data_IF_591965898926
#
_entry.id   IF_591965898926
#
_cell.length_a   1.000
_cell.length_b   1.000
_cell.length_c   1.000
_cell.angle_alpha   90.00
_cell.angle_beta   90.00
_cell.angle_gamma   90.00
#
_symmetry.space_group_name_H-M   'P 1'
#
loop_
_entity.id
_entity.type
_entity.pdbx_description
1 polymer ?
#
# COMPACT_ATOMS: atom_id res chain seq x y z
N UNK A 1 -20.85 15.18 15.25
CA UNK A 1 -19.72 15.61 14.84
C UNK A 1 -19.62 16.94 15.70
N UNK A 2 -18.33 17.06 15.80
CA UNK A 2 -17.34 18.00 15.76
C UNK A 2 -16.89 18.94 14.71
N UNK A 3 -16.63 19.83 14.56
CA UNK A 3 -16.03 20.58 13.28
C UNK A 3 -15.66 21.89 13.67
N UNK A 4 -14.20 22.43 13.97
CA UNK A 4 -13.27 23.88 14.14
C UNK A 4 -13.65 24.24 12.35
N UNK A 5 -13.62 25.79 12.57
CA UNK A 5 -13.51 26.19 11.34
C UNK A 5 -12.61 27.58 11.51
N UNK A 6 -11.91 27.99 10.45
CA UNK A 6 -11.17 29.10 10.59
C UNK A 6 -11.81 30.28 10.17
N UNK A 7 -12.13 30.98 11.19
CA UNK A 7 -12.74 32.24 11.41
C UNK A 7 -11.63 33.36 10.34
N UNK A 8 -12.10 34.97 11.18
CA UNK A 8 -11.47 35.59 10.61
C UNK A 8 -9.62 36.00 11.60
N UNK A 9 -8.98 34.34 12.10
CA UNK A 9 -8.14 34.45 12.90
C UNK A 9 -8.62 33.74 14.31
N UNK A 10 -7.40 33.66 15.32
CA UNK A 10 -7.27 33.17 16.82
C UNK A 10 -7.26 31.87 16.85
N UNK A 11 -7.44 31.35 18.07
CA UNK A 11 -7.20 29.94 18.96
C UNK A 11 -8.64 29.34 19.12
N UNK A 12 -8.99 28.15 18.76
CA UNK A 12 -9.88 27.37 19.36
C UNK A 12 -9.54 27.12 20.85
N UNK A 13 -10.35 27.35 21.68
CA UNK A 13 -9.95 26.84 22.70
C UNK A 13 -11.54 25.45 23.00
N UNK A 14 -10.94 24.15 23.35
CA UNK A 14 -12.18 23.14 23.66
C UNK A 14 -11.24 22.96 25.15
N UNK A 15 -12.56 23.28 26.25
CA UNK A 15 -12.37 23.27 27.77
C UNK A 15 -13.17 22.06 28.08
N UNK A 16 -13.04 20.81 27.29
CA UNK A 16 -13.63 19.98 28.19
C UNK A 16 -12.98 18.77 27.50
N UNK A 17 -13.47 17.61 28.05
CA UNK A 17 -12.66 16.35 27.59
C UNK A 17 -13.79 15.93 26.68
N UNK A 18 -13.15 15.22 25.82
CA UNK A 18 -13.56 14.79 24.64
C UNK A 18 -13.90 13.16 24.23
N UNK A 19 -14.68 12.31 24.18
CA UNK A 19 -14.86 11.02 23.86
C UNK A 19 -15.62 11.34 22.57
N UNK A 20 -14.79 10.97 21.12
CA UNK A 20 -15.43 10.52 19.75
C UNK A 20 -15.75 9.37 19.80
N UNK A 21 -17.14 8.75 20.47
CA UNK A 21 -17.62 7.25 20.27
C UNK A 21 -17.72 7.00 18.82
N UNK A 22 -17.58 5.74 18.38
CA UNK A 22 -17.61 4.97 17.62
C UNK A 22 -19.04 5.54 16.29
N UNK A 23 -18.66 5.88 15.38
CA UNK A 23 -19.15 6.45 14.21
C UNK A 23 -18.96 7.76 14.28
N UNK A 24 -18.64 8.37 15.44
CA UNK A 24 -18.06 10.17 15.58
C UNK A 24 -17.19 10.31 14.91
N UNK A 25 -17.40 11.72 14.30
CA UNK A 25 -16.54 12.49 13.71
C UNK A 25 -16.12 13.97 14.44
N UNK A 26 -14.57 13.73 14.27
CA UNK A 26 -14.25 15.60 15.08
C UNK A 26 -13.19 15.86 13.72
N UNK A 27 -13.76 17.23 13.21
CA UNK A 27 -12.74 17.72 12.38
C UNK A 27 -11.89 19.33 12.91
N UNK A 28 -10.96 18.92 12.64
CA UNK A 28 -10.01 20.63 12.81
C UNK A 28 -9.68 20.81 11.68
N UNK A 29 -10.21 21.77 11.43
CA UNK A 29 -10.13 22.71 10.23
C UNK A 29 -10.11 24.67 10.40
N UNK A 30 -9.64 24.70 11.95
CA UNK A 30 -8.85 26.10 12.51
C UNK A 30 -7.79 26.03 12.24
N UNK A 31 -6.45 26.97 12.09
CA UNK A 31 -5.23 26.67 11.70
C UNK A 31 -4.92 26.74 13.34
N UNK A 32 -5.54 27.23 14.79
CA UNK A 32 -5.20 27.00 15.79
C UNK A 32 -5.91 25.87 16.72
N UNK A 33 -6.09 24.90 17.43
CA UNK A 33 -7.36 24.22 18.08
C UNK A 33 -6.35 24.00 19.08
N UNK A 34 -6.82 24.33 20.47
CA UNK A 34 -6.24 23.46 21.58
C UNK A 34 -7.47 22.92 22.31
N UNK A 35 -6.73 21.60 23.05
CA UNK A 35 -7.77 20.92 24.11
C UNK A 35 -6.85 21.21 25.64
N UNK A 36 -6.99 22.46 26.21
CA UNK A 36 -6.40 23.13 27.11
C UNK A 36 -7.50 23.26 28.55
N UNK A 37 -8.43 23.07 28.93
CA UNK A 37 -9.00 22.68 29.59
C UNK A 37 -10.14 21.18 29.71
N UNK A 38 -10.05 20.96 31.30
CA UNK A 38 -10.22 19.31 31.32
C UNK A 38 -9.31 18.07 31.85
N UNK A 39 -8.06 18.49 32.33
CA UNK A 39 -7.33 17.95 33.07
C UNK A 39 -7.17 17.30 34.60
N UNK A 40 -8.76 17.60 34.54
CA UNK A 40 -9.56 17.22 35.96
C UNK A 40 -10.15 15.91 36.04
N UNK A 41 -10.11 15.40 34.10
CA UNK A 41 -10.72 13.80 33.83
C UNK A 41 -10.65 13.34 32.85
N UNK A 42 -9.70 13.52 31.71
CA UNK A 42 -9.31 13.21 30.58
C UNK A 42 -8.84 14.05 29.20
N UNK A 43 -7.94 14.38 28.47
CA UNK A 43 -7.93 14.65 27.40
C UNK A 43 -8.93 13.88 26.09
N UNK A 44 -8.44 14.13 25.08
CA UNK A 44 -9.38 13.53 23.97
C UNK A 44 -8.97 11.89 23.82
N UNK A 45 -10.19 11.13 23.80
CA UNK A 45 -10.27 9.97 23.61
C UNK A 45 -11.18 9.44 22.06
N UNK A 46 -10.47 8.82 20.88
CA UNK A 46 -10.75 9.06 19.52
C UNK A 46 -11.21 7.37 19.44
N UNK A 47 -12.32 7.05 19.35
CA UNK A 47 -12.83 5.73 19.07
C UNK A 47 -13.23 5.93 17.86
N UNK A 48 -13.83 7.04 17.22
CA UNK A 48 -14.25 7.41 15.89
C UNK A 48 -13.44 7.92 14.50
N UNK A 49 -13.69 8.51 13.86
CA UNK A 49 -12.94 9.54 12.71
C UNK A 49 -12.07 11.27 13.72
N UNK A 50 -10.89 11.35 13.52
CA UNK A 50 -10.24 12.25 13.78
C UNK A 50 -9.69 12.90 12.67
N UNK A 51 -9.81 14.30 12.33
CA UNK A 51 -9.51 14.89 11.14
C UNK A 51 -8.61 15.99 11.48
N UNK A 52 -7.45 16.13 11.12
CA UNK A 52 -6.30 17.24 10.60
C UNK A 52 -5.99 17.56 9.44
N UNK A 53 -7.16 19.08 9.38
CA UNK A 53 -6.67 19.59 7.51
C UNK A 53 -5.15 19.93 7.53
N UNK A 54 -4.95 20.05 6.38
CA UNK A 54 -3.84 20.68 6.03
C UNK A 54 -3.25 22.13 6.71
N UNK A 55 -2.14 22.32 7.21
CA UNK A 55 -1.71 23.60 8.27
C UNK A 55 -2.09 23.48 9.60
N UNK A 56 -3.25 22.93 9.84
CA UNK A 56 -3.76 22.80 11.09
C UNK A 56 -2.82 22.54 12.23
N UNK A 57 -2.93 22.88 13.48
CA UNK A 57 -2.17 22.63 15.08
C UNK A 57 -3.28 22.30 15.60
N UNK A 58 -3.47 20.95 16.22
CA UNK A 58 -4.23 20.31 16.98
C UNK A 58 -3.45 20.29 18.54
N UNK A 59 -3.27 21.37 19.26
CA UNK A 59 -2.45 21.12 20.27
C UNK A 59 -3.09 20.53 22.13
N UNK A 60 -2.81 19.26 22.25
CA UNK A 60 -3.12 18.92 23.30
C UNK A 60 -2.43 19.10 24.74
N UNK A 61 -2.71 19.66 25.70
CA UNK A 61 -2.12 19.97 26.98
C UNK A 61 -2.21 18.65 27.93
N UNK A 62 -3.23 17.67 27.96
CA UNK A 62 -3.71 16.96 28.86
C UNK A 62 -2.96 15.23 27.89
N UNK A 63 -4.19 14.71 27.27
CA UNK A 63 -4.17 13.66 26.52
C UNK A 63 -4.90 13.33 25.39
N UNK A 64 -4.31 12.39 24.73
CA UNK A 64 -4.73 12.16 23.47
C UNK A 64 -4.56 10.24 23.54
N UNK A 65 -6.03 9.58 23.14
CA UNK A 65 -5.81 8.40 22.91
C UNK A 65 -6.45 8.51 22.28
N UNK A 66 -5.84 7.22 21.02
CA UNK A 66 -6.15 6.70 19.62
C UNK A 66 -6.59 5.30 19.88
N UNK A 67 -7.86 5.28 20.01
CA UNK A 67 -8.70 3.80 20.23
C UNK A 67 -7.99 3.00 18.97
N UNK A 68 -8.42 1.68 19.10
CA UNK A 68 -8.02 0.56 18.11
C UNK A 68 -9.27 0.64 16.96
N UNK A 69 -10.30 1.29 17.41
CA UNK A 69 -11.53 1.20 16.35
C UNK A 69 -11.64 2.63 15.94
N UNK A 70 -10.86 3.78 16.60
CA UNK A 70 -11.02 4.73 15.80
C UNK A 70 -9.82 5.27 14.64
N UNK A 71 -9.90 6.40 14.04
CA UNK A 71 -8.94 6.74 12.90
C UNK A 71 -8.46 8.05 13.52
N UNK A 72 -7.01 8.71 13.34
CA UNK A 72 -6.42 9.70 12.86
C UNK A 72 -6.14 9.92 11.85
N UNK A 73 -6.70 11.02 11.16
CA UNK A 73 -6.41 11.49 9.85
C UNK A 73 -5.87 12.90 9.65
N UNK A 74 -4.68 13.10 8.81
CA UNK A 74 -4.23 13.93 8.70
C UNK A 74 -4.01 14.28 6.71
N UNK A 75 -3.83 15.38 6.40
CA UNK A 75 -3.26 15.65 5.50
C UNK A 75 -2.06 16.46 5.45
N UNK A 76 -1.56 15.81 3.98
CA UNK A 76 -0.35 16.14 3.91
C UNK A 76 -0.22 17.09 2.60
N UNK A 77 0.02 18.63 2.20
CA UNK A 77 -0.11 19.26 1.33
C UNK A 77 1.41 19.26 0.66
N UNK A 78 1.83 19.13 0.07
CA UNK A 78 2.90 18.83 -0.57
C UNK A 78 3.64 20.20 -1.61
N UNK A 79 2.68 20.66 -1.98
CA UNK A 79 2.95 21.61 -2.81
C UNK A 79 2.40 23.00 -1.95
N UNK A 80 2.03 23.18 -0.69
CA UNK A 80 1.89 24.11 -0.01
C UNK A 80 3.04 24.48 0.89
N UNK A 81 3.78 22.90 1.27
CA UNK A 81 4.36 22.84 2.24
C UNK A 81 3.80 22.58 3.50
N UNK A 82 2.42 22.38 3.57
CA UNK A 82 1.51 22.66 5.07
C UNK A 82 1.14 20.89 4.89
N UNK A 83 0.82 20.62 6.53
CA UNK A 83 0.45 19.56 6.78
C UNK A 83 -0.29 19.57 8.20
N UNK A 84 -1.12 18.47 8.84
CA UNK A 84 -1.90 18.62 9.87
C UNK A 84 -1.43 17.89 11.18
N UNK A 85 -0.91 18.71 12.14
CA UNK A 85 -0.37 18.27 12.95
C UNK A 85 -0.78 18.15 14.53
N UNK A 86 -0.87 17.42 15.05
CA UNK A 86 -0.70 16.94 16.59
C UNK A 86 0.14 17.49 17.24
N UNK A 87 0.08 18.22 18.50
CA UNK A 87 1.19 18.28 19.17
C UNK A 87 1.18 18.68 21.32
N UNK A 88 1.84 18.32 21.61
CA UNK A 88 1.74 18.53 23.29
C UNK A 88 1.25 17.08 23.73
N UNK A 89 1.05 16.65 25.19
CA UNK A 89 0.32 16.01 25.83
C UNK A 89 0.89 14.99 25.94
N UNK A 90 0.27 13.66 26.41
CA UNK A 90 0.54 12.19 26.57
C UNK A 90 -0.77 11.35 25.62
N UNK A 91 0.08 10.96 24.91
CA UNK A 91 -0.15 10.03 23.21
C UNK A 91 -0.36 8.74 23.19
N UNK A 92 -1.06 8.11 23.45
CA UNK A 92 -1.45 6.81 23.00
C UNK A 92 -1.71 5.86 21.83
N UNK A 93 -0.87 5.58 20.82
CA UNK A 93 -1.65 5.24 19.71
C UNK A 93 -1.87 3.55 19.82
N UNK A 94 -3.60 3.38 19.27
CA UNK A 94 -3.75 2.03 18.50
C UNK A 94 -4.15 2.27 16.93
N UNK A 95 -5.52 1.30 16.46
CA UNK A 95 -6.14 1.46 15.55
C UNK A 95 -5.18 2.30 14.37
N UNK A 96 -6.31 2.78 13.66
CA UNK A 96 -5.74 3.45 12.15
C UNK A 96 -4.99 4.64 11.93
N UNK A 97 -4.02 4.85 10.82
CA UNK A 97 -3.51 6.01 11.19
C UNK A 97 -4.51 6.13 8.89
N UNK A 98 -4.54 7.58 8.69
CA UNK A 98 -4.98 7.87 7.66
C UNK A 98 -4.31 9.22 6.95
N UNK A 99 -3.49 8.73 5.86
CA UNK A 99 -2.98 10.23 5.28
C UNK A 99 -3.67 10.22 3.91
N UNK A 100 -3.77 11.54 4.10
CA UNK A 100 -4.04 12.18 2.50
C UNK A 100 -3.00 13.56 2.19
N UNK A 101 -2.67 12.90 0.90
CA UNK A 101 -1.07 13.60 0.10
C UNK A 101 -1.60 14.42 -1.28
N UNK A 102 -1.67 15.99 -0.77
CA UNK A 102 -1.88 16.55 -1.87
C UNK A 102 -0.87 16.43 -2.90
N UNK A 103 -0.42 16.23 -4.00
CA UNK A 103 0.59 16.22 -5.11
C UNK A 103 2.14 15.17 -4.18
N UNK A 104 2.71 15.23 -4.83
CA UNK A 104 3.88 14.11 -4.45
C UNK A 104 4.95 14.81 -3.62
N UNK A 105 5.03 14.28 -2.32
CA UNK A 105 6.17 15.32 -1.90
C UNK A 105 7.78 14.11 -1.90
N UNK A 106 8.73 15.40 -2.12
CA UNK A 106 10.06 14.68 -2.31
C UNK A 106 10.78 13.89 -1.49
N UNK A 107 11.27 12.67 -1.45
CA UNK A 107 11.62 11.41 -0.74
C UNK A 107 12.62 12.01 0.24
N UNK A 108 12.57 10.96 1.12
CA UNK A 108 12.66 11.62 2.47
C UNK A 108 12.67 12.94 3.70
N UNK A 109 11.24 13.81 2.40
CA UNK A 109 10.90 14.92 3.24
C UNK A 109 10.38 14.37 4.43
N UNK A 110 10.61 14.65 5.81
CA UNK A 110 9.84 14.52 6.85
C UNK A 110 8.94 15.66 7.45
N UNK A 111 7.83 14.78 8.03
CA UNK A 111 6.59 15.63 8.37
C UNK A 111 5.90 15.21 9.89
N UNK A 112 6.27 15.86 10.92
CA UNK A 112 6.39 15.44 12.22
C UNK A 112 4.46 15.31 12.30
N UNK A 113 3.90 14.65 12.41
CA UNK A 113 2.53 14.78 12.37
C UNK A 113 1.82 14.38 13.68
N UNK A 114 2.86 13.96 14.58
CA UNK A 114 2.69 14.20 16.08
C UNK A 114 3.82 14.17 16.88
N UNK A 115 3.92 15.66 17.50
CA UNK A 115 5.50 16.08 18.02
C UNK A 115 5.21 17.10 19.36
N UNK A 116 6.09 16.93 20.13
CA UNK A 116 6.37 17.66 21.58
C UNK A 116 5.31 16.73 22.20
N UNK A 117 5.12 15.03 22.15
CA UNK A 117 3.67 14.58 23.04
C UNK A 117 4.81 13.25 23.42
N UNK A 118 4.94 13.03 24.69
CA UNK A 118 5.26 11.74 25.49
C UNK A 118 4.24 10.62 24.60
N UNK A 119 4.99 9.98 23.69
CA UNK A 119 4.45 8.50 22.74
C UNK A 119 4.20 7.37 23.32
N UNK A 120 3.39 6.64 23.52
CA UNK A 120 3.31 5.21 23.35
C UNK A 120 2.60 4.27 22.44
N UNK A 121 2.26 3.09 22.15
CA UNK A 121 1.75 2.33 21.29
C UNK A 121 2.19 2.65 19.57
N UNK A 122 1.65 1.86 18.89
CA UNK A 122 1.73 2.75 17.25
C UNK A 122 0.27 2.08 16.15
N UNK A 123 0.55 2.81 14.94
CA UNK A 123 -0.93 2.60 14.98
C UNK A 123 -1.36 1.33 14.31
N UNK A 124 -2.12 0.15 14.98
CA UNK A 124 -2.09 -0.98 14.04
C UNK A 124 -2.33 -1.75 12.46
N UNK A 125 -2.87 -0.46 11.77
CA UNK A 125 -3.43 -0.25 10.60
C UNK A 125 -3.12 1.53 10.26
N UNK A 126 -3.06 1.04 8.50
CA UNK A 126 -2.89 2.65 7.77
C UNK A 126 -3.46 2.89 6.66
N UNK A 127 -3.56 3.94 6.01
CA UNK A 127 -3.89 4.20 4.74
C UNK A 127 -3.34 5.20 3.99
N UNK A 128 -2.52 4.80 3.40
CA UNK A 128 -1.47 6.18 2.85
C UNK A 128 -1.84 6.38 1.32
N UNK A 129 -2.70 5.52 0.07
CA UNK A 129 -2.77 6.09 -0.64
C UNK A 129 -2.27 6.96 -1.51
N UNK A 130 -1.23 6.33 -2.71
CA UNK A 130 -1.00 7.49 -3.16
C UNK A 130 0.87 7.84 -3.07
N UNK A 131 1.14 7.75 -1.93
CA UNK A 131 2.35 8.37 -1.39
C UNK A 131 2.87 7.52 0.17
N UNK A 132 3.80 6.56 -0.55
CA UNK A 132 4.41 5.51 0.73
C UNK A 132 5.62 6.91 1.76
N UNK A 133 5.06 6.69 3.33
CA UNK A 133 5.41 7.17 4.02
C UNK A 133 6.50 5.92 5.14
N UNK A 134 7.16 6.16 5.56
CA UNK A 134 8.03 5.78 6.49
C UNK A 134 7.39 6.20 7.74
N UNK A 135 6.91 5.47 8.85
CA UNK A 135 6.02 5.87 9.96
C UNK A 135 7.68 5.50 11.12
N UNK A 136 8.15 6.83 11.16
CA UNK A 136 9.09 6.81 12.15
C UNK A 136 8.63 7.20 13.79
N UNK A 137 8.05 6.39 14.03
CA UNK A 137 7.93 6.25 15.87
C UNK A 137 9.01 6.42 16.68
N UNK A 138 8.97 7.74 17.08
CA UNK A 138 9.80 8.25 18.12
C UNK A 138 9.41 8.48 19.50
N UNK A 139 10.23 8.94 20.97
CA UNK A 139 9.60 8.83 22.00
C UNK A 139 8.62 10.04 22.20
N UNK A 140 8.67 11.29 21.17
CA UNK A 140 8.52 12.36 21.23
C UNK A 140 7.40 12.04 20.25
N UNK A 141 6.80 11.79 19.92
CA UNK A 141 6.02 11.80 18.70
C UNK A 141 6.10 10.43 17.03
N UNK A 142 5.42 11.22 16.56
CA UNK A 142 5.30 10.26 15.16
C UNK A 142 5.67 11.13 13.69
N UNK A 143 6.93 11.06 12.83
CA UNK A 143 7.65 11.45 11.91
C UNK A 143 7.19 10.49 10.94
N UNK A 144 6.72 11.06 9.33
CA UNK A 144 6.11 10.19 8.27
C UNK A 144 7.01 11.22 7.25
N UNK A 145 7.83 9.94 6.80
CA UNK A 145 9.39 10.39 5.72
C UNK A 145 8.42 9.54 4.26
N UNK A 146 8.68 10.28 3.93
CA UNK A 146 8.16 10.17 2.04
C UNK A 146 9.00 9.44 1.69
N UNK A 147 8.79 8.27 0.72
CA UNK A 147 9.59 7.33 0.04
C UNK A 147 9.45 6.96 -1.59
N UNK A 148 8.00 6.82 -1.85
CA UNK A 148 7.60 6.61 -3.21
C UNK A 148 6.48 6.66 -3.64
N UNK A 149 5.79 6.91 -4.64
CA UNK A 149 4.57 6.25 -5.17
C UNK A 149 3.90 4.95 -5.59
N UNK A 150 4.81 4.29 -5.66
CA UNK A 150 4.41 2.37 -5.62
C UNK A 150 3.67 1.95 -3.92
N UNK A 151 3.07 1.10 -4.44
CA UNK A 151 2.36 0.31 -2.89
C UNK A 151 3.12 -0.84 -3.26
N UNK A 152 4.13 -1.47 -2.09
CA UNK A 152 5.25 -1.78 -2.09
C UNK A 152 4.68 -3.24 -1.48
N UNK A 153 5.02 -4.10 -1.69
CA UNK A 153 4.67 -5.83 -0.82
C UNK A 153 6.13 -5.77 0.07
N UNK A 154 5.32 -5.51 1.38
CA UNK A 154 5.90 -5.93 2.13
C UNK A 154 5.96 -7.33 3.12
N UNK A 155 4.39 -7.78 3.02
CA UNK A 155 4.19 -9.26 2.62
C UNK A 155 4.30 -9.20 4.90
N UNK A 156 4.46 -10.37 5.27
CA UNK A 156 4.52 -10.61 6.75
C UNK A 156 3.27 -11.11 7.44
N UNK A 157 1.87 -11.27 6.76
CA UNK A 157 0.99 -11.92 7.28
C UNK A 157 0.31 -13.04 6.40
N UNK A 158 0.26 -13.53 5.21
CA UNK A 158 -0.05 -14.75 4.59
C UNK A 158 -0.05 -14.89 3.33
N UNK A 159 1.43 -14.40 2.44
CA UNK A 159 1.46 -13.91 0.78
C UNK A 159 0.13 -14.01 0.16
N UNK A 160 -1.09 -13.49 0.28
CA UNK A 160 -1.63 -12.95 -0.62
C UNK A 160 -2.05 -11.64 -0.64
N UNK A 161 -1.81 -11.50 -2.15
CA UNK A 161 -2.11 -10.16 -2.39
C UNK A 161 -2.87 -9.52 -2.14
N UNK A 162 -4.67 -10.18 -2.03
CA UNK A 162 -5.84 -9.45 -1.18
C UNK A 162 -5.59 -8.81 -0.23
N UNK A 163 -4.67 -9.50 0.84
CA UNK A 163 -4.94 -8.83 2.37
C UNK A 163 -3.43 -7.82 2.44
N UNK A 164 -3.85 -6.29 3.13
CA UNK A 164 -4.05 -5.30 2.80
C UNK A 164 -2.70 -5.19 3.84
N UNK A 165 -2.89 -5.89 4.73
CA UNK A 165 -1.20 -5.04 5.34
C UNK A 165 0.07 -5.91 5.23
N UNK A 166 0.21 -6.46 4.10
CA UNK A 166 1.07 -7.12 3.12
C UNK A 166 1.50 -5.43 2.15
N UNK A 167 0.78 -5.10 2.29
CA UNK A 167 0.65 -4.17 1.87
C UNK A 167 1.26 -2.77 1.84
N UNK A 168 2.60 -1.60 1.77
CA UNK A 168 2.89 -0.23 2.15
C UNK A 168 2.22 0.91 2.57
N UNK A 169 1.16 0.67 1.74
CA UNK A 169 -0.05 1.97 1.88
C UNK A 169 -1.45 0.98 2.79
N UNK A 170 -1.31 -0.26 3.15
CA UNK A 170 -1.78 -0.40 4.59
C UNK A 170 -3.74 -1.02 3.31
N UNK A 171 -3.65 -1.08 2.31
CA UNK A 171 -4.44 -1.70 1.34
C UNK A 171 -3.74 -2.49 0.14
N UNK A 172 -4.60 -3.56 -0.46
CA UNK A 172 -4.03 -3.73 -1.67
C UNK A 172 -3.75 -2.76 -2.98
N UNK A 173 -2.91 -2.54 -4.11
CA UNK A 173 -3.08 -1.69 -5.12
C UNK A 173 -4.51 -1.75 -5.74
N UNK A 174 -4.87 -1.02 -6.02
CA UNK A 174 -6.08 -1.11 -7.13
C UNK A 174 -5.71 0.00 -8.19
N UNK A 175 -6.38 -0.17 -9.30
CA UNK A 175 -6.45 0.57 -10.75
C UNK A 175 -5.85 2.02 -10.86
N UNK A 176 -5.85 2.51 -9.58
CA UNK A 176 -5.01 3.70 -9.94
C UNK A 176 -3.72 3.90 -9.29
N UNK A 177 -3.19 2.80 -8.90
CA UNK A 177 -2.20 2.52 -7.99
C UNK A 177 -1.02 1.59 -8.57
N UNK A 178 0.07 1.84 -8.40
CA UNK A 178 1.99 0.92 -9.04
C UNK A 178 1.41 -0.11 -7.82
N UNK A 179 1.58 -1.73 -8.43
CA UNK A 179 1.90 -2.53 -7.31
C UNK A 179 3.33 -2.72 -7.41
N UNK A 180 3.77 -2.88 -6.34
CA UNK A 180 5.67 -3.09 -6.60
C UNK A 180 5.99 -4.21 -5.79
N UNK A 181 6.10 -5.45 -6.31
CA UNK A 181 6.62 -6.48 -5.52
C UNK A 181 8.57 -6.31 -5.30
N UNK A 182 8.83 -5.48 -4.99
CA UNK A 182 10.37 -5.20 -4.87
C UNK A 182 11.23 -5.39 -3.60
N UNK A 183 10.80 -5.19 -2.85
CA UNK A 183 11.17 -4.72 -1.49
C UNK A 183 12.05 -6.29 -0.63
N UNK A 184 12.90 -5.67 -0.49
CA UNK A 184 14.24 -6.25 0.50
C UNK A 184 13.97 -5.92 2.01
N UNK A 185 14.99 -6.61 2.62
CA UNK A 185 15.30 -7.07 3.77
C UNK A 185 15.35 -5.02 4.58
N UNK A 186 16.46 -4.51 3.51
CA UNK A 186 16.98 -2.91 3.25
C UNK A 186 16.37 -2.40 2.68
N UNK A 187 15.28 -2.65 2.17
CA UNK A 187 14.52 -1.25 1.60
C UNK A 187 13.60 -0.93 2.28
N UNK A 188 12.90 0.51 1.98
CA UNK A 188 12.22 0.90 2.76
C UNK A 188 11.48 1.19 2.02
N UNK A 189 9.55 0.97 2.33
CA UNK A 189 9.40 0.08 3.59
C UNK A 189 10.00 -1.28 3.32
N UNK A 190 10.53 -2.17 4.42
CA UNK A 190 11.23 -3.61 4.53
C UNK A 190 10.42 -4.39 3.71
N UNK A 191 10.45 -5.32 3.21
CA UNK A 191 10.21 -6.58 2.95
C UNK A 191 10.64 -7.83 4.41
N UNK A 192 9.83 -8.78 5.17
CA UNK A 192 10.55 -9.64 5.83
C UNK A 192 11.35 -10.73 5.50
N UNK A 193 11.50 -10.98 4.42
CA UNK A 193 12.48 -11.62 3.32
C UNK A 193 13.03 -10.92 2.36
N UNK A 194 14.52 -11.80 1.56
CA UNK A 194 14.76 -11.12 0.61
C UNK A 194 14.02 -11.66 -0.47
N UNK A 195 13.48 -12.77 -0.06
CA UNK A 195 13.34 -14.17 -1.05
C UNK A 195 11.96 -14.73 -0.29
N UNK A 196 10.90 -14.52 -1.49
CA UNK A 196 9.48 -14.32 -0.88
C UNK A 196 9.00 -15.04 -2.15
N UNK A 197 7.21 -15.22 -2.15
CA UNK A 197 6.63 -15.55 -2.68
C UNK A 197 5.16 -14.70 -2.32
N UNK A 198 4.39 -14.30 -3.46
CA UNK A 198 3.05 -13.87 -3.08
C UNK A 198 1.90 -14.60 -4.18
N UNK A 199 1.15 -14.65 -3.87
CA UNK A 199 -0.32 -15.64 -4.17
C UNK A 199 -1.13 -14.51 -4.83
N UNK A 200 -1.87 -14.46 -5.92
CA UNK A 200 -3.14 -13.86 -6.22
C UNK A 200 -4.36 -14.67 -5.86
N UNK A 201 -4.24 -14.61 -4.41
CA UNK A 201 -5.92 -15.04 -3.75
C UNK A 201 -7.40 -14.31 -4.42
N UNK A 202 -7.22 -13.73 -5.49
CA UNK A 202 -8.15 -12.68 -5.91
C UNK A 202 -8.27 -12.22 -7.05
N UNK A 203 -9.28 -11.23 -8.16
CA UNK A 203 -8.81 -10.62 -9.64
C UNK A 203 -8.83 -9.64 -9.43
N UNK A 204 -7.07 -8.95 -8.52
CA UNK A 204 -6.73 -7.65 -8.64
C UNK A 204 -6.53 -6.74 -9.95
N UNK A 205 -6.98 -5.73 -9.96
CA UNK A 205 -6.33 -4.70 -10.97
C UNK A 205 -5.35 -3.30 -10.64
N UNK A 206 -4.52 -3.66 -11.25
CA UNK A 206 -3.61 -2.15 -10.82
C UNK A 206 -3.62 -1.71 -11.93
N UNK A 207 -2.72 -0.30 -11.39
CA UNK A 207 -2.33 0.59 -12.80
C UNK A 207 -1.04 -0.13 -13.20
N UNK A 208 0.23 -0.11 -13.09
CA UNK A 208 1.43 -1.06 -12.77
C UNK A 208 2.09 -2.18 -12.18
N UNK A 209 2.55 -3.04 -12.43
CA UNK A 209 3.40 -4.05 -11.71
C UNK A 209 4.62 -3.95 -11.82
N UNK A 210 5.50 -3.69 -11.18
CA UNK A 210 6.71 -4.02 -10.69
C UNK A 210 6.95 -5.13 -10.27
N UNK A 211 7.79 -6.09 -10.59
CA UNK A 211 8.13 -7.27 -9.49
C UNK A 211 9.78 -7.98 -10.15
N UNK A 212 10.08 -7.78 -8.74
CA UNK A 212 12.08 -7.88 -8.86
C UNK A 212 12.50 -6.82 -8.33
N UNK A 213 13.85 -7.41 -7.43
CA UNK A 213 14.17 -6.43 -6.62
C UNK A 213 15.77 -6.43 -7.48
N UNK A 214 16.64 -5.81 -6.34
CA UNK A 214 17.96 -5.79 -7.10
C UNK A 214 18.41 -7.25 -6.03
N UNK A 215 18.28 -8.15 -5.02
CA UNK A 215 18.27 -9.09 -4.50
C UNK A 215 16.91 -10.21 -3.57
N UNK A 216 17.83 -11.16 -3.74
CA UNK A 216 16.42 -12.80 -3.83
C UNK A 216 16.14 -12.38 -4.72
N UNK A 217 14.96 -12.99 -4.88
CA UNK A 217 13.97 -13.65 -5.70
C UNK A 217 12.68 -13.39 -5.15
N UNK A 218 11.58 -12.74 -5.72
CA UNK A 218 10.33 -12.65 -5.73
C UNK A 218 9.80 -12.81 -6.88
N UNK A 219 8.13 -14.15 -6.36
CA UNK A 219 7.55 -14.68 -7.06
C UNK A 219 6.39 -14.26 -6.87
N UNK A 220 5.57 -13.78 -8.23
CA UNK A 220 4.07 -13.80 -8.06
C UNK A 220 3.69 -14.43 -8.98
N UNK A 221 2.90 -15.63 -8.33
CA UNK A 221 1.91 -16.72 -8.72
C UNK A 221 0.62 -16.36 -8.77
N UNK A 222 -0.51 -16.41 -9.83
CA UNK A 222 -1.25 -16.28 -10.39
C UNK A 222 -1.92 -18.12 -10.59
N UNK A 223 -2.23 -18.22 -9.62
CA UNK A 223 -3.04 -19.58 -9.72
C UNK A 223 -4.08 -19.81 -10.76
N UNK A 224 -4.29 -21.01 -10.89
CA UNK A 224 -5.46 -21.65 -12.26
C UNK A 224 -6.81 -21.02 -11.46
N UNK A 225 -7.57 -20.46 -12.72
CA UNK A 225 -8.79 -19.52 -12.62
C UNK A 225 -8.59 -18.14 -11.96
N UNK A 226 -7.22 -17.82 -12.03
CA UNK A 226 -7.44 -16.24 -11.49
C UNK A 226 -6.82 -15.23 -12.56
N UNK A 227 -7.14 -13.97 -12.34
CA UNK A 227 -6.27 -12.90 -13.41
C UNK A 227 -5.57 -12.17 -12.45
N UNK A 228 -4.34 -11.02 -12.89
CA UNK A 228 -3.82 -10.14 -12.14
C UNK A 228 -4.05 -9.19 -13.53
N UNK A 229 -4.94 -8.04 -13.42
CA UNK A 229 -4.83 -6.65 -14.42
C UNK A 229 -4.07 -5.65 -14.56
N UNK A 230 -3.61 -5.66 -15.42
CA UNK A 230 -2.85 -4.28 -15.26
C UNK A 230 -3.71 -3.47 -16.53
N UNK A 231 -3.17 -1.72 -15.60
CA UNK A 231 -3.63 -0.82 -16.92
C UNK A 231 -2.33 -0.15 -17.71
N UNK A 232 -1.52 -0.36 -17.49
CA UNK A 232 -0.26 0.30 -17.70
C UNK A 232 0.80 -1.02 -17.93
N UNK A 233 1.78 -0.18 -18.61
CA UNK A 233 3.25 -1.26 -18.92
C UNK A 233 3.58 -1.46 -17.63
N UNK A 234 4.09 -2.93 -17.54
CA UNK A 234 4.53 -3.48 -16.35
C UNK A 234 6.23 -4.19 -16.90
N UNK A 235 6.70 -4.54 -15.70
CA UNK A 235 7.55 -5.09 -15.66
C UNK A 235 8.32 -6.23 -14.10
N UNK A 236 9.02 -7.54 -15.58
CA UNK A 236 9.62 -8.30 -14.40
C UNK A 236 11.12 -7.98 -14.51
N UNK A 237 11.80 -7.25 -13.18
CA UNK A 237 13.22 -7.40 -13.13
C UNK A 237 13.73 -8.27 -12.90
N UNK A 238 15.04 -8.56 -13.06
CA UNK A 238 15.76 -9.76 -12.89
C UNK A 238 15.65 -10.93 -12.07
N UNK A 239 15.62 -10.52 -10.88
CA UNK A 239 14.65 -11.58 -9.85
C UNK A 239 13.67 -11.76 -9.52
N UNK A 240 13.01 -11.34 -10.42
CA UNK A 240 11.40 -11.52 -10.84
C UNK A 240 10.84 -12.77 -11.15
N UNK A 241 10.04 -13.29 -10.28
CA UNK A 241 9.39 -14.60 -11.30
C UNK A 241 7.92 -14.77 -11.26
N UNK A 242 7.50 -14.35 -12.52
CA UNK A 242 5.90 -14.66 -12.57
C UNK A 242 5.80 -15.65 -13.23
N UNK A 243 4.83 -16.30 -12.46
CA UNK A 243 4.28 -17.60 -12.40
C UNK A 243 2.92 -17.63 -12.65
N UNK A 244 2.51 -18.27 -13.82
CA UNK A 244 1.14 -18.53 -14.54
C UNK A 244 0.75 -20.29 -13.94
N UNK A 245 -0.44 -20.25 -13.51
CA UNK A 245 -0.99 -21.01 -13.20
C UNK A 245 -0.50 -22.33 -11.91
N UNK A 246 -1.16 -23.35 -11.51
CA UNK A 246 -0.56 -24.71 -10.61
C UNK A 246 -0.76 -25.93 -11.01
N UNK A 247 -1.17 -26.48 -10.10
CA UNK A 247 -1.28 -28.37 -10.63
C UNK A 247 -3.20 -28.38 -10.53
N UNK A 248 -3.62 -27.24 -10.69
CA UNK A 248 -5.32 -27.29 -10.90
C UNK A 248 -5.58 -27.11 -12.36
N UNK A 249 -6.85 -27.08 -12.80
CA UNK A 249 -7.83 -26.66 -13.77
C UNK A 249 -8.07 -25.35 -13.93
N UNK A 250 -7.64 -24.66 -14.92
CA UNK A 250 -8.54 -23.27 -15.63
C UNK A 250 -7.16 -22.16 -15.85
N UNK A 251 -7.97 -21.25 -16.51
CA UNK A 251 -7.17 -20.01 -16.80
C UNK A 251 -6.30 -19.27 -15.81
N UNK A 252 -5.49 -18.78 -16.33
CA UNK A 252 -4.28 -18.12 -15.01
C UNK A 252 -3.78 -17.02 -16.05
N UNK A 253 -4.61 -15.41 -15.87
CA UNK A 253 -4.14 -14.31 -16.52
C UNK A 253 -2.93 -13.72 -15.95
N UNK A 254 -2.51 -12.56 -16.63
CA UNK A 254 -1.88 -11.69 -16.52
C UNK A 254 -2.40 -10.80 -17.83
N UNK A 255 -2.58 -9.43 -17.23
CA UNK A 255 -2.43 -8.51 -19.03
C UNK A 255 -3.47 -8.17 -18.51
N UNK A 256 -4.43 -7.37 -19.65
CA UNK A 256 -5.68 -6.78 -20.11
C UNK A 256 -6.87 -7.81 -19.94
N UNK A 257 -8.21 -7.97 -18.86
CA UNK A 257 -9.33 -8.35 -19.77
C UNK A 257 -10.56 -7.82 -18.57
N UNK A 258 -11.24 -7.33 -19.49
CA UNK A 258 -12.61 -7.45 -18.90
C UNK A 258 -12.66 -5.31 -18.88
N UNK A 259 -12.91 -4.60 -20.03
CA UNK A 259 -13.98 -3.42 -19.99
C UNK A 259 -13.04 -2.27 -19.04
N UNK A 260 -11.99 -2.15 -18.24
CA UNK A 260 -11.49 -1.08 -17.55
C UNK A 260 -9.64 -0.88 -18.08
N UNK A 261 -9.47 -1.41 -18.97
CA UNK A 261 -7.91 -1.13 -19.46
C UNK A 261 -8.23 0.20 -20.54
N UNK A 262 -7.13 1.07 -20.45
CA UNK A 262 -7.36 2.32 -21.22
C UNK A 262 -6.87 1.63 -22.79
N UNK A 263 -7.25 2.26 -23.18
CA UNK A 263 -7.10 1.98 -25.17
C UNK A 263 -5.25 1.60 -25.33
N UNK A 264 -4.64 1.84 -24.71
CA UNK A 264 -3.38 1.27 -24.90
C UNK A 264 -3.35 -0.35 -24.29
N UNK A 265 -3.05 -1.33 -25.64
CA UNK A 265 -3.04 -2.76 -24.95
C UNK A 265 -0.95 -2.49 -23.94
N UNK A 266 -1.40 -2.68 -22.82
CA UNK A 266 -0.29 -2.66 -21.86
C UNK A 266 0.95 -3.59 -21.79
N UNK A 267 2.31 -3.34 -22.52
CA UNK A 267 3.66 -4.26 -22.89
C UNK A 267 4.13 -4.34 -21.38
N UNK A 268 4.55 -5.73 -21.22
CA UNK A 268 5.31 -6.40 -20.77
C UNK A 268 6.18 -6.90 -20.66
N UNK A 269 7.43 -5.93 -20.05
CA UNK A 269 8.78 -5.87 -20.45
C UNK A 269 9.42 -7.40 -19.34
N UNK A 270 9.90 -8.08 -19.74
CA UNK A 270 10.43 -9.43 -19.02
C UNK A 270 12.16 -8.76 -18.95
N UNK A 271 12.70 -9.00 -18.17
CA UNK A 271 14.10 -8.97 -17.54
C UNK A 271 14.38 -10.37 -16.41
N UNK A 272 13.43 -10.91 -15.98
CA UNK A 272 13.46 -11.67 -15.16
C UNK A 272 12.47 -13.55 -15.86
N UNK A 273 12.10 -14.45 -14.66
CA UNK A 273 11.73 -15.21 -15.42
C UNK A 273 9.95 -15.21 -15.62
N UNK A 274 9.58 -15.70 -16.51
CA UNK A 274 7.93 -16.11 -17.22
C UNK A 274 8.20 -17.46 -17.38
N UNK A 275 6.95 -18.11 -16.12
CA UNK A 275 6.82 -19.66 -16.26
C UNK A 275 5.50 -19.52 -16.31
N UNK A 276 5.18 -20.75 -16.98
CA UNK A 276 3.65 -21.74 -17.17
C UNK A 276 3.33 -22.60 -16.60
N UNK A 277 3.00 -23.54 -15.67
CA UNK A 277 2.71 -24.89 -14.99
C UNK A 277 1.59 -25.41 -16.39
N UNK A 278 2.49 -26.05 -16.51
CA UNK A 278 1.36 -27.18 -17.47
C UNK A 278 0.79 -28.30 -15.95
N UNK A 279 -0.71 -28.12 -16.05
CA UNK A 279 -1.69 -29.18 -15.28
C UNK A 279 -1.15 -30.45 -15.68
N UNK A 280 -1.10 -31.53 -14.48
CA UNK A 280 -1.00 -32.44 -14.38
C UNK A 280 -2.32 -33.12 -15.41
N UNK A 281 -2.24 -32.85 -16.87
CA UNK A 281 -2.98 -34.02 -17.48
C UNK A 281 -2.86 -35.22 -17.06
N UNK A 282 -4.00 -35.52 -16.52
CA UNK A 282 -4.34 -36.82 -15.49
C UNK A 282 -3.76 -37.94 -16.72
N UNK A 283 -3.12 -38.48 -16.69
CA UNK A 283 -3.25 -40.25 -17.85
C UNK A 283 -4.41 -40.36 -18.25
N UNK A 284 -4.68 -39.71 -19.50
CA UNK A 284 -5.75 -40.98 -19.75
C UNK A 284 -4.84 -41.84 -20.89
N UNK A 285 -5.14 -42.76 -20.41
CA UNK A 285 -4.47 -43.94 -21.30
C UNK A 285 -5.86 -44.14 -21.89
N UNK A 286 -5.59 -43.19 -23.38
CA UNK A 286 -6.57 -43.72 -24.70
C UNK A 286 -5.91 -42.79 -25.78
N UNK A 287 -5.82 -43.51 -26.70
CA UNK A 287 -4.60 -42.49 -27.95
C UNK A 287 -5.40 -42.19 -29.13
N UNK A 288 -5.83 -40.81 -28.85
CA UNK A 288 -6.47 -40.06 -29.80
C UNK A 288 -5.88 -38.82 -29.70
N UNK A 289 -5.32 -37.75 -30.62
CA UNK A 289 -5.00 -36.94 -31.36
C UNK A 289 -5.25 -35.43 -31.27
N UNK A 290 -4.67 -34.65 -31.01
CA UNK A 290 -3.71 -33.89 -32.37
C UNK A 290 -3.08 -32.84 -31.44
N UNK A 291 -2.05 -32.67 -31.76
CA UNK A 291 -0.98 -31.66 -31.22
C UNK A 291 -1.69 -30.63 -32.28
N UNK A 292 -1.69 -29.45 -31.64
CA UNK A 292 -1.27 -28.17 -32.76
C UNK A 292 -0.33 -27.52 -31.82
N UNK A 293 0.76 -27.15 -33.18
CA UNK A 293 1.93 -26.44 -33.08
C UNK A 293 2.20 -25.12 -33.24
N UNK A 294 2.38 -24.58 -32.32
CA UNK A 294 2.74 -22.92 -32.15
C UNK A 294 3.87 -22.85 -32.86
N UNK A 295 4.01 -22.23 -33.69
CA UNK A 295 5.20 -22.31 -34.71
C UNK A 295 6.21 -21.32 -34.14
N UNK A 296 7.33 -21.33 -33.30
CA UNK A 296 8.40 -20.41 -33.07
C UNK A 296 9.45 -20.57 -34.06
N UNK A 297 9.37 -19.52 -34.71
CA UNK A 297 10.40 -19.12 -36.12
C UNK A 297 12.05 -18.90 -35.29
N UNK A 298 12.72 -19.60 -35.37
CA UNK A 298 14.04 -20.32 -35.59
C UNK A 298 14.35 -19.96 -37.06
N UNK A 299 14.87 -19.01 -37.93
CA UNK A 299 15.88 -18.87 -38.61
C UNK A 299 16.18 -20.31 -39.10
N UNK A 300 16.07 -20.20 -40.94
CA UNK A 300 16.82 -21.31 -42.01
C UNK A 300 17.95 -21.41 -42.10
N UNK A 301 18.61 -22.30 -42.21
CA UNK A 301 20.05 -23.23 -42.74
C UNK A 301 19.68 -24.22 -43.11
N UNK A 302 19.57 -25.09 -44.22
CA UNK A 302 19.47 -26.56 -44.92
C UNK A 302 20.48 -27.41 -44.49
N UNK A 303 20.21 -28.72 -43.69
CA UNK A 303 21.00 -29.66 -43.43
C UNK A 303 21.16 -30.41 -44.58
N UNK A 304 22.43 -30.46 -45.09
CA UNK A 304 22.38 -31.56 -46.62
C UNK A 304 22.60 -33.34 -45.65
N UNK A 305 22.23 -33.99 -46.03
CA UNK A 305 22.34 -35.18 -45.59
C UNK A 305 22.55 -36.11 -46.79
N UNK A 306 23.68 -36.84 -47.49
CA UNK A 306 23.98 -37.54 -49.11
C UNK A 306 24.40 -38.63 -47.60
N UNK A 307 24.28 -39.92 -47.85
CA UNK A 307 24.10 -41.18 -47.30
C UNK A 307 24.08 -42.06 -48.84
N UNK A 308 26.05 -42.60 -48.79
CA UNK A 308 26.53 -43.77 -48.89
C UNK A 308 27.40 -44.20 -48.61
#
# INVERSE_FOLDING_TARGET
MLKTIQGGGGVRHIQVNIVNAIGGTVDMAALDTREDGGCGGGGLVNNGGLTLETGVTFAEDCSFTQASTGTFATTIDATAASYGQMSGGVVSLDGKLKVTSVGVPATGTSYGVIANAARTGTFASWDLRGVNYWRQYVPTGLNLVAEGTCDTWIGGVDAKFGTALNWSFGVPPGIAEDGCITATTTSHPPANADTYGVTADSNPAVHSLTLGATNGTQTLTIPSGRAVDTAADSLIGGHGVLKLGDTASGDSRFGCAGGGCATANPTLTNGGSLQTVAALLARWTSPARRFCRAAVSRGAEPITTAVS
#
